data_IF_093907057418
#
_entry.id   IF_093907057418
#
_cell.length_a   1.000
_cell.length_b   1.000
_cell.length_c   1.000
_cell.angle_alpha   90.00
_cell.angle_beta   90.00
_cell.angle_gamma   90.00
#
_symmetry.space_group_name_H-M   'P 1'
#
loop_
_entity.id
_entity.type
_entity.pdbx_description
1 polymer ?
#
# COMPACT_ATOMS: atom_id res chain seq x y z
N UNK A 1 -27.13 -13.73 -7.70
CA UNK A 1 -25.42 -13.65 -7.72
C UNK A 1 -24.74 -12.65 -7.79
N UNK A 2 -23.81 -12.07 -7.10
CA UNK A 2 -23.05 -10.85 -7.59
C UNK A 2 -22.25 -11.38 -8.70
N UNK A 3 -21.84 -10.79 -9.34
CA UNK A 3 -20.69 -10.84 -10.69
C UNK A 3 -19.49 -10.46 -10.21
N UNK A 4 -18.76 -11.60 -9.59
CA UNK A 4 -17.44 -11.18 -9.02
C UNK A 4 -16.29 -10.91 -9.94
N UNK A 5 -16.55 -11.39 -11.42
CA UNK A 5 -15.50 -11.39 -12.60
C UNK A 5 -14.92 -10.41 -12.51
N UNK A 6 -13.12 -10.26 -12.31
CA UNK A 6 -12.73 -9.18 -13.59
C UNK A 6 -13.02 -9.64 -15.02
N UNK A 7 -13.46 -9.07 -15.74
CA UNK A 7 -13.00 -8.96 -17.20
C UNK A 7 -11.90 -9.04 -17.68
N UNK A 8 -11.58 -10.27 -19.10
CA UNK A 8 -10.49 -10.63 -18.71
C UNK A 8 -9.53 -9.13 -19.74
N UNK A 9 -9.93 -8.58 -20.06
CA UNK A 9 -8.97 -7.04 -20.35
C UNK A 9 -8.48 -6.58 -19.11
N UNK A 10 -9.08 -6.45 -17.80
CA UNK A 10 -8.76 -5.86 -17.13
C UNK A 10 -7.59 -6.87 -16.73
N UNK A 11 -7.66 -7.74 -16.42
CA UNK A 11 -6.75 -9.11 -16.15
C UNK A 11 -5.11 -9.07 -16.86
N UNK A 12 -5.27 -8.46 -18.21
CA UNK A 12 -4.63 -8.20 -19.43
C UNK A 12 -3.68 -7.26 -18.41
N UNK A 13 -4.11 -6.24 -18.03
CA UNK A 13 -3.62 -4.81 -17.80
C UNK A 13 -3.15 -5.18 -16.25
N UNK A 14 -3.51 -6.38 -15.70
CA UNK A 14 -3.02 -6.28 -14.20
C UNK A 14 -3.78 -5.86 -13.13
N UNK A 15 -5.21 -5.34 -13.44
CA UNK A 15 -5.74 -5.12 -12.67
C UNK A 15 -6.25 -6.51 -11.73
N UNK A 16 -6.73 -6.17 -10.43
CA UNK A 16 -6.87 -6.97 -9.64
C UNK A 16 -7.69 -5.99 -8.32
N UNK A 17 -9.13 -7.17 -7.99
CA UNK A 17 -9.98 -6.68 -7.17
C UNK A 17 -9.69 -7.32 -6.02
N UNK A 18 -9.34 -7.10 -4.88
CA UNK A 18 -8.75 -7.53 -3.64
C UNK A 18 -9.96 -6.40 -2.35
N UNK A 19 -10.29 -7.66 -1.52
CA UNK A 19 -10.93 -7.46 -0.28
C UNK A 19 -12.47 -6.50 -0.82
N UNK A 20 -13.41 -5.82 -0.04
CA UNK A 20 -14.39 -5.20 -0.38
C UNK A 20 -13.94 -4.21 -0.68
N UNK A 21 -14.67 -3.31 -2.13
CA UNK A 21 -14.10 -2.14 -2.46
C UNK A 21 -12.88 -1.85 -2.21
N UNK A 22 -11.94 -2.80 -3.01
CA UNK A 22 -10.60 -2.26 -3.06
C UNK A 22 -9.97 -2.93 -4.43
N UNK A 23 -9.41 -1.82 -4.77
CA UNK A 23 -8.80 -1.98 -6.40
C UNK A 23 -7.30 -1.60 -6.58
N UNK A 24 -6.67 -2.72 -7.29
CA UNK A 24 -4.86 -2.81 -7.21
C UNK A 24 -5.11 -3.01 -8.85
N UNK A 25 -3.75 -2.38 -9.18
CA UNK A 25 -3.67 -2.29 -10.85
C UNK A 25 -2.36 -2.30 -11.05
N UNK A 26 -1.61 -3.38 -11.24
CA UNK A 26 0.09 -3.58 -11.92
C UNK A 26 0.31 -4.95 -11.68
N UNK A 27 1.40 -5.28 -10.61
CA UNK A 27 1.92 -6.71 -9.96
C UNK A 27 0.98 -6.90 -9.25
N UNK A 28 0.29 -8.40 -9.28
CA UNK A 28 -0.67 -9.29 -8.92
C UNK A 28 -0.58 -9.81 -7.51
N UNK A 29 1.19 -9.59 -7.45
CA UNK A 29 1.63 -9.98 -5.91
C UNK A 29 1.24 -9.34 -4.66
N UNK A 30 0.19 -9.80 -3.84
CA UNK A 30 -0.19 -9.65 -2.71
C UNK A 30 0.19 -10.20 -1.90
N UNK A 31 -0.24 -10.33 -0.55
CA UNK A 31 -0.12 -11.12 0.86
C UNK A 31 -1.59 -12.02 0.91
N UNK A 32 -1.54 -12.60 1.47
CA UNK A 32 -2.86 -13.64 1.68
C UNK A 32 -4.28 -12.20 2.54
N UNK A 33 -5.03 -11.98 1.59
CA UNK A 33 -6.13 -10.57 1.80
C UNK A 33 -7.00 -11.26 1.65
N UNK A 34 -7.48 -11.56 3.60
CA UNK A 34 -8.64 -11.95 3.43
C UNK A 34 -9.69 -10.44 4.14
N UNK A 35 -9.05 -9.79 4.38
CA UNK A 35 -9.92 -8.61 5.46
C UNK A 35 -9.80 -7.10 4.81
N UNK A 36 -8.77 -6.62 4.36
CA UNK A 36 -8.21 -6.05 3.59
C UNK A 36 -8.99 -4.71 3.15
N UNK A 37 -9.80 -3.99 3.39
CA UNK A 37 -10.89 -3.42 2.45
C UNK A 37 -10.67 -2.18 2.42
N UNK A 38 -10.85 -1.25 0.95
CA UNK A 38 -11.11 -0.14 0.87
C UNK A 38 -9.73 0.82 0.33
N UNK A 39 -8.62 -0.24 0.01
CA UNK A 39 -7.62 0.05 -0.35
C UNK A 39 -7.28 -0.12 -1.90
N UNK A 40 -6.43 1.46 -2.22
CA UNK A 40 -6.87 1.62 -3.51
C UNK A 40 -4.99 1.52 -3.59
N UNK A 41 -3.99 0.51 -4.69
CA UNK A 41 -2.88 0.52 -5.21
C UNK A 41 -2.68 0.53 -7.32
N UNK A 42 -1.33 1.51 -7.15
CA UNK A 42 -1.12 1.29 -8.32
C UNK A 42 0.15 1.57 -8.79
N UNK A 43 1.14 0.24 -9.19
CA UNK A 43 2.26 -0.04 -9.17
C UNK A 43 2.66 -1.29 -8.68
N UNK A 44 4.06 -1.50 -9.30
CA UNK A 44 4.65 -3.06 -8.85
C UNK A 44 4.99 -3.32 -7.56
N UNK A 45 4.51 -4.57 -7.06
CA UNK A 45 4.81 -5.01 -5.67
C UNK A 45 4.02 -3.86 -4.58
N UNK A 46 2.99 -3.25 -5.12
CA UNK A 46 2.22 -2.53 -3.90
C UNK A 46 1.63 -2.86 -2.97
N UNK A 47 1.35 -3.22 -2.04
CA UNK A 47 0.54 -4.15 -1.20
C UNK A 47 0.96 -5.43 -0.81
N UNK A 48 2.37 -5.67 -1.14
CA UNK A 48 2.52 -7.21 -1.87
C UNK A 48 2.43 -8.25 -0.08
N UNK A 49 2.41 -7.58 1.08
CA UNK A 49 2.42 -8.41 2.40
C UNK A 49 1.31 -8.44 2.94
N UNK A 50 0.06 -7.53 2.12
CA UNK A 50 -1.25 -7.07 3.18
C UNK A 50 -2.11 -8.17 3.24
N UNK A 51 -2.60 -7.75 4.68
CA UNK A 51 -3.30 -8.85 5.20
C UNK A 51 -4.48 -8.62 5.39
N UNK A 52 -4.91 -7.59 6.43
CA UNK A 52 -5.79 -6.79 7.35
C UNK A 52 -6.39 -5.41 7.15
N UNK A 53 -4.98 -4.42 7.08
CA UNK A 53 -4.98 -3.42 7.11
C UNK A 53 -5.46 -2.34 5.78
N UNK A 54 -6.88 -2.15 6.30
CA UNK A 54 -7.86 -0.89 5.60
C UNK A 54 -7.39 0.46 5.27
N UNK A 55 -8.19 0.89 4.20
CA UNK A 55 -8.18 2.11 3.83
C UNK A 55 -7.14 2.88 3.25
N UNK A 56 -5.73 1.72 2.54
CA UNK A 56 -4.86 2.49 2.24
C UNK A 56 -4.80 2.95 0.74
N UNK A 57 -4.28 4.10 0.46
CA UNK A 57 -3.55 4.80 -0.84
C UNK A 57 -2.11 4.20 -1.13
N UNK A 58 -2.00 3.49 -2.46
CA UNK A 58 -0.36 3.53 -2.45
C UNK A 58 -0.06 3.64 -3.69
N UNK A 59 0.44 4.92 -4.44
CA UNK A 59 0.73 5.01 -5.81
C UNK A 59 2.16 4.66 -6.10
N UNK A 60 3.11 3.63 -6.58
CA UNK A 60 3.90 3.74 -6.96
C UNK A 60 4.61 2.07 -6.77
N UNK A 61 6.24 2.09 -7.17
CA UNK A 61 6.83 0.71 -7.47
C UNK A 61 7.09 0.56 -6.05
N UNK A 62 6.59 -0.32 -5.57
CA UNK A 62 7.13 -0.87 -4.20
C UNK A 62 6.47 -0.19 -3.03
N UNK A 63 5.40 1.22 -3.18
CA UNK A 63 5.07 1.79 -2.40
C UNK A 63 3.54 0.62 -1.21
N UNK A 64 4.35 0.40 0.16
CA UNK A 64 3.84 -0.32 1.13
C UNK A 64 3.55 -1.23 1.23
N UNK A 65 4.98 -1.90 0.35
CA UNK A 65 5.05 -3.51 0.10
C UNK A 65 5.38 -4.52 1.55
N UNK A 66 5.64 -3.81 2.12
CA UNK A 66 5.68 -5.00 3.74
C UNK A 66 4.72 -4.50 4.84
N UNK A 67 3.77 -3.63 4.06
CA UNK A 67 2.50 -3.40 4.70
C UNK A 67 1.36 -4.43 5.50
N UNK A 68 1.09 -4.84 6.16
CA UNK A 68 0.79 -5.95 6.58
C UNK A 68 -1.19 -5.82 7.25
N UNK A 69 -1.10 -4.93 8.50
CA UNK A 69 -1.94 -4.85 9.04
C UNK A 69 -2.39 -3.63 9.08
N UNK A 70 -1.50 -2.40 8.96
CA UNK A 70 -1.28 -0.68 8.85
C UNK A 70 -2.39 0.18 8.20
N UNK A 71 -3.23 0.30 8.65
CA UNK A 71 -4.74 0.97 7.94
C UNK A 71 -4.30 2.76 7.94
N UNK A 72 -4.95 3.40 7.13
CA UNK A 72 -5.07 4.63 6.62
C UNK A 72 -4.22 5.34 6.11
N UNK A 73 -3.31 4.81 5.34
CA UNK A 73 -2.03 4.84 5.30
C UNK A 73 -2.10 5.49 3.86
N UNK A 74 -1.89 7.29 3.29
CA UNK A 74 -1.90 7.41 1.91
C UNK A 74 -0.03 8.03 1.28
N UNK A 75 -0.01 7.09 0.64
CA UNK A 75 1.47 6.86 0.15
C UNK A 75 2.10 7.31 -1.58
N UNK A 76 2.25 7.76 -1.90
CA UNK A 76 2.79 8.17 -3.37
C UNK A 76 4.11 8.22 -3.72
N UNK A 77 4.65 7.41 -4.11
CA UNK A 77 6.28 7.24 -4.43
C UNK A 77 7.03 5.77 -4.88
N UNK A 78 7.70 6.28 -5.19
CA UNK A 78 8.41 4.82 -5.83
C UNK A 78 9.58 4.17 -4.35
N UNK A 79 9.07 3.11 -3.67
CA UNK A 79 9.73 3.09 -2.73
C UNK A 79 9.28 3.68 -1.23
N UNK A 80 8.22 4.52 -1.23
CA UNK A 80 7.88 5.54 -0.56
C UNK A 80 6.95 4.42 0.59
N UNK A 81 7.32 4.31 2.04
CA UNK A 81 6.67 3.38 3.15
C UNK A 81 6.86 2.38 3.00
N UNK A 82 8.44 1.84 2.38
CA UNK A 82 8.14 0.39 1.22
C UNK A 82 8.61 -0.55 2.98
N UNK A 83 9.01 -0.35 3.76
CA UNK A 83 9.04 -0.81 5.31
C UNK A 83 7.91 -1.19 6.42
N UNK A 84 6.85 0.02 5.96
CA UNK A 84 6.04 0.34 7.03
C UNK A 84 5.29 -1.49 6.81
N UNK A 85 5.29 -1.80 8.27
CA UNK A 85 4.20 -2.96 8.66
C UNK A 85 2.99 -2.71 9.13
N UNK A 86 3.46 -2.62 10.54
CA UNK A 86 1.61 -2.17 11.11
C UNK A 86 0.91 -0.71 11.80
N UNK A 87 2.13 0.50 11.28
CA UNK A 87 2.11 1.93 11.40
C UNK A 87 1.37 2.14 10.11
N UNK A 88 -0.21 3.17 10.96
CA UNK A 88 -1.01 3.61 10.61
C UNK A 88 -1.11 5.14 10.61
N UNK A 89 -2.09 5.74 9.88
CA UNK A 89 -2.49 6.71 9.11
C UNK A 89 -1.20 7.80 9.29
N UNK A 90 -0.70 7.27 8.20
CA UNK A 90 0.84 8.54 7.67
C UNK A 90 0.57 8.06 6.46
N UNK A 91 1.06 9.56 6.23
CA UNK A 91 0.92 10.48 4.45
C UNK A 91 2.50 10.41 4.28
N UNK A 92 3.13 9.80 3.12
CA UNK A 92 4.44 9.83 2.68
C UNK A 92 3.92 9.99 0.91
N UNK A 93 4.74 11.17 0.49
CA UNK A 93 5.20 11.30 -0.43
C UNK A 93 6.34 12.05 -1.29
N UNK A 94 6.86 10.99 -1.89
CA UNK A 94 8.03 11.31 -2.96
C UNK A 94 8.72 10.27 -2.92
N UNK A 95 9.77 9.90 -3.42
CA UNK A 95 10.64 8.66 -3.72
C UNK A 95 11.49 8.57 -2.39
N UNK A 96 11.31 7.52 -2.32
CA UNK A 96 11.78 6.41 -1.07
C UNK A 96 11.35 7.61 0.64
N UNK A 97 10.21 8.52 0.57
CA UNK A 97 9.70 9.05 1.42
C UNK A 97 9.18 8.05 2.45
N UNK A 98 9.78 8.03 3.83
CA UNK A 98 9.40 7.14 5.00
C UNK A 98 9.91 5.94 4.86
N UNK A 99 10.80 5.36 3.68
CA UNK A 99 11.08 4.03 3.60
C UNK A 99 11.43 3.08 4.58
N UNK A 100 12.24 3.85 5.45
CA UNK A 100 12.41 2.62 7.01
C UNK A 100 11.82 2.46 7.97
N UNK A 101 9.97 3.49 7.64
CA UNK A 101 9.58 3.46 9.15
C UNK A 101 8.62 1.71 9.19
N UNK A 102 8.70 1.07 10.15
CA UNK A 102 8.07 -0.42 10.49
C UNK A 102 6.66 0.08 11.19
N UNK A 103 6.61 0.71 12.19
CA UNK A 103 5.74 0.42 12.87
C UNK A 103 4.94 2.46 13.72
N UNK A 104 5.81 3.18 12.89
CA UNK A 104 5.51 4.38 13.26
C UNK A 104 4.03 5.11 12.97
N UNK A 105 3.44 5.88 13.80
CA UNK A 105 2.04 6.05 13.22
C UNK A 105 1.81 7.70 13.21
N UNK A 106 1.09 7.82 12.15
CA UNK A 106 0.45 9.56 12.52
C UNK A 106 1.48 10.40 12.32
N UNK A 107 2.47 10.13 11.07
CA UNK A 107 3.37 10.78 10.42
C UNK A 107 3.30 11.25 9.18
N UNK A 108 3.77 12.56 8.94
CA UNK A 108 3.89 12.63 7.48
C UNK A 108 5.34 13.61 6.84
N UNK A 109 5.50 12.59 5.80
CA UNK A 109 6.53 12.76 5.27
C UNK A 109 6.50 13.08 3.37
N UNK A 110 6.81 13.92 3.48
CA UNK A 110 6.89 14.78 2.25
C UNK A 110 8.26 15.54 1.65
N UNK A 111 8.41 14.99 0.35
CA UNK A 111 9.54 15.23 -0.38
C UNK A 111 10.58 13.51 -0.44
N UNK A 112 11.15 13.77 -1.32
CA UNK A 112 12.47 12.57 -1.65
C UNK A 112 13.39 12.43 -0.48
N UNK A 113 13.06 11.26 0.21
CA UNK A 113 13.64 10.80 1.32
C UNK A 113 13.53 11.28 2.50
N UNK A 114 12.63 11.73 2.51
CA UNK A 114 11.40 12.71 3.71
C UNK A 114 11.45 11.36 4.55
N UNK A 115 12.13 11.70 5.67
CA UNK A 115 12.03 10.69 7.25
C UNK A 115 11.93 9.34 6.72
N UNK A 116 13.39 9.40 5.58
CA UNK A 116 13.46 7.47 5.22
C UNK A 116 14.13 6.90 6.69
N UNK A 117 14.71 7.38 7.42
CA UNK A 117 15.72 6.89 8.54
C UNK A 117 14.39 6.55 9.60
N UNK A 118 13.28 6.87 9.79
CA UNK A 118 12.26 6.74 10.86
C UNK A 118 11.78 5.63 11.15
N UNK A 119 12.59 5.00 12.26
CA UNK A 119 12.16 3.51 12.74
C UNK A 119 11.02 3.45 13.61
N UNK A 120 10.77 4.69 14.38
CA UNK A 120 10.02 5.06 15.10
C UNK A 120 8.78 5.76 14.98
N UNK A 121 7.83 5.89 16.18
CA UNK A 121 7.13 6.90 15.75
C UNK A 121 7.70 8.26 16.88
N UNK A 122 7.02 9.29 16.05
CA UNK A 122 7.35 10.45 16.66
C UNK A 122 6.56 11.04 17.18
#
# INVERSE_FOLDING_TARGET
MANTKIPNELLELGAKAFGTSSIMIGDTTTGTIDAANYNTGLGVDVFAALTTGDNNVAVGTGALTSNTTGAGNTVSGTYAAYSNTTGGNNTASGFRAFQDNTTGSSNVAIGAYALDDNTHSI
#
